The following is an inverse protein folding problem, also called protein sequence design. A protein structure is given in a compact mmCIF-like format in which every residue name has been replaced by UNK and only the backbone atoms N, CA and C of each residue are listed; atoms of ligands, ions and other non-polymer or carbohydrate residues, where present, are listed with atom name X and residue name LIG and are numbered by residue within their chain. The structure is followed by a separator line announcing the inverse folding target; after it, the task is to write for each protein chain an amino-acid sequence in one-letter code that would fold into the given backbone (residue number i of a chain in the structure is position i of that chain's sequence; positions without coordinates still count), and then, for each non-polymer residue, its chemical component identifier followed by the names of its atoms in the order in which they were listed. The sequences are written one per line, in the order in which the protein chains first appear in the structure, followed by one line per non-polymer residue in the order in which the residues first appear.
data_IF_128082236527
#
_entry.id   IF_128082236527
#
_cell.length_a   1.000
_cell.length_b   1.000
_cell.length_c   1.000
_cell.angle_alpha   90.00
_cell.angle_beta   90.00
_cell.angle_gamma   90.00
#
_symmetry.space_group_name_H-M   'P 1'
#
loop_
_entity.id
_entity.type
_entity.pdbx_description
1 polymer ?
#
# COMPACT_ATOMS: atom_id res chain seq x y z
N UNK A 1 7.88 31.74 -78.23
CA UNK A 1 8.08 32.93 -78.04
C UNK A 1 7.55 32.75 -76.28
N UNK A 2 7.66 33.82 -75.65
CA UNK A 2 7.16 33.57 -74.25
C UNK A 2 6.06 33.24 -73.98
N UNK A 3 5.75 33.34 -72.57
CA UNK A 3 5.17 33.91 -71.74
C UNK A 3 5.12 33.21 -70.43
N UNK A 4 5.16 33.84 -69.25
CA UNK A 4 4.95 33.65 -67.64
C UNK A 4 4.20 33.39 -67.21
N UNK A 5 3.87 32.59 -66.01
CA UNK A 5 3.17 32.97 -64.83
C UNK A 5 1.40 32.79 -65.13
N UNK A 6 1.21 31.95 -63.99
CA UNK A 6 1.06 32.17 -62.55
C UNK A 6 0.08 30.67 -61.38
N UNK A 7 0.92 30.50 -60.08
CA UNK A 7 0.10 30.25 -58.86
C UNK A 7 -0.69 30.94 -58.41
N UNK A 8 -1.52 30.48 -57.29
CA UNK A 8 -1.41 29.12 -56.95
C UNK A 8 -3.15 28.55 -56.27
N UNK A 9 -3.17 27.53 -55.68
CA UNK A 9 -4.42 26.99 -54.43
C UNK A 9 -3.89 25.73 -54.15
N UNK A 10 -3.66 25.28 -53.59
CA UNK A 10 -4.03 24.83 -51.70
C UNK A 10 -5.33 23.72 -51.70
N UNK A 11 -4.70 22.58 -51.95
CA UNK A 11 -5.49 21.62 -50.46
C UNK A 11 -4.48 20.96 -49.96
N UNK A 12 -3.69 20.99 -49.43
CA UNK A 12 -2.92 19.97 -48.05
C UNK A 12 -3.89 18.90 -46.67
N UNK A 13 -3.92 17.59 -47.57
CA UNK A 13 -4.56 16.70 -46.32
C UNK A 13 -4.16 16.57 -45.54
N UNK A 14 -3.84 17.04 -44.21
CA UNK A 14 -3.33 16.42 -43.18
C UNK A 14 -4.38 15.21 -42.58
N UNK A 15 -3.63 14.49 -42.19
CA UNK A 15 -4.55 12.83 -41.54
C UNK A 15 -3.72 12.78 -40.82
N UNK A 16 -4.62 13.46 -39.39
CA UNK A 16 -4.67 13.27 -37.88
C UNK A 16 -4.68 12.14 -37.37
N UNK A 17 -3.38 11.46 -36.83
CA UNK A 17 -3.45 9.86 -36.57
C UNK A 17 -3.95 10.47 -34.77
N UNK A 18 -4.99 9.99 -34.58
CA UNK A 18 -5.80 10.04 -32.93
C UNK A 18 -4.72 9.45 -32.20
N UNK A 19 -3.58 9.45 -31.56
CA UNK A 19 -3.26 8.74 -30.35
C UNK A 19 -4.33 8.26 -29.71
N UNK A 20 -4.63 6.96 -29.85
CA UNK A 20 -5.66 6.86 -28.35
C UNK A 20 -4.67 6.25 -27.31
N UNK A 21 -4.14 7.14 -26.44
CA UNK A 21 -3.78 6.77 -24.77
C UNK A 21 -4.48 5.71 -24.30
N UNK A 22 -4.34 4.65 -24.66
CA UNK A 22 -5.12 4.33 -23.33
C UNK A 22 -4.05 4.01 -22.52
N UNK A 23 -5.00 5.60 -21.34
CA UNK A 23 -4.88 5.44 -19.89
C UNK A 23 -4.88 3.92 -19.02
N UNK A 24 -3.94 3.55 -18.92
CA UNK A 24 -3.37 2.19 -17.50
C UNK A 24 -3.99 2.57 -16.90
N UNK A 25 -5.18 2.38 -16.55
CA UNK A 25 -5.62 2.16 -15.17
C UNK A 25 -4.84 1.38 -13.76
N UNK A 26 -3.75 1.86 -13.37
CA UNK A 26 -2.77 1.75 -12.44
C UNK A 26 -3.50 0.83 -11.38
N UNK A 27 -3.93 -0.82 -10.87
CA UNK A 27 -4.71 -0.57 -9.76
C UNK A 27 -4.24 -0.16 -9.01
N UNK A 28 -4.68 0.12 -7.73
CA UNK A 28 -4.64 0.80 -6.26
C UNK A 28 -3.40 -0.40 -6.28
N UNK A 29 -2.43 0.05 -5.55
CA UNK A 29 -1.44 -0.72 -4.55
C UNK A 29 -1.84 -0.50 -3.58
N UNK A 30 -2.46 -2.58 -2.52
CA UNK A 30 -2.31 -2.26 -1.39
C UNK A 30 -1.15 -2.32 -0.47
N UNK A 31 -1.42 -1.17 0.04
CA UNK A 31 -0.18 -0.33 1.25
C UNK A 31 0.08 -1.36 2.00
N UNK A 32 1.52 -1.06 2.25
CA UNK A 32 1.91 -2.34 2.88
C UNK A 32 1.77 -2.24 4.38
N UNK A 33 1.28 -3.62 5.15
CA UNK A 33 0.74 -3.73 6.74
C UNK A 33 2.30 -3.22 7.13
N UNK A 34 1.57 -2.02 8.28
CA UNK A 34 2.77 -1.34 9.15
C UNK A 34 3.51 -2.60 10.07
N UNK A 35 4.43 -2.48 10.59
CA UNK A 35 5.24 -3.30 11.59
C UNK A 35 4.91 -2.76 13.03
N UNK A 36 4.71 -3.63 13.40
CA UNK A 36 4.17 -3.12 15.49
C UNK A 36 3.17 -3.03 15.26
N UNK A 37 1.85 -2.63 16.14
CA UNK A 37 0.70 -2.41 16.30
C UNK A 37 0.07 -1.89 15.19
N UNK A 38 -1.01 -2.40 15.01
CA UNK A 38 -1.96 -1.40 14.18
C UNK A 38 -3.56 -1.96 14.11
N UNK A 39 -4.24 -1.34 14.04
CA UNK A 39 -5.67 -1.64 14.03
C UNK A 39 -6.80 -1.18 12.98
N UNK A 40 -7.55 -2.11 12.62
CA UNK A 40 -8.39 -1.65 11.26
C UNK A 40 -9.81 -1.12 11.84
N UNK A 41 -10.95 -0.99 11.35
CA UNK A 41 -11.83 -0.24 11.76
C UNK A 41 -12.76 -1.45 13.04
N UNK A 42 -12.29 -2.49 13.18
CA UNK A 42 -12.78 -3.61 14.08
C UNK A 42 -11.96 -4.07 15.03
N UNK A 43 -10.20 -4.33 14.38
CA UNK A 43 -9.65 -5.40 15.06
C UNK A 43 -8.25 -5.17 15.23
N UNK A 44 -7.71 -5.63 16.10
CA UNK A 44 -6.21 -5.07 16.72
C UNK A 44 -5.50 -6.31 15.82
N UNK A 45 -4.21 -5.69 15.41
CA UNK A 45 -3.15 -6.29 15.13
C UNK A 45 -1.71 -6.39 15.74
N UNK A 46 -0.85 -6.93 15.58
CA UNK A 46 0.99 -6.87 15.75
C UNK A 46 1.29 -7.57 14.58
N UNK A 47 2.05 -6.53 13.98
CA UNK A 47 2.71 -7.20 12.78
C UNK A 47 4.23 -7.71 13.22
N UNK A 48 4.86 -8.56 13.07
CA UNK A 48 6.75 -8.41 13.88
C UNK A 48 7.16 -8.68 11.78
N UNK A 49 7.40 -7.99 11.74
CA UNK A 49 8.42 -7.92 10.21
C UNK A 49 9.63 -8.13 9.89
N UNK A 50 10.29 -8.89 10.63
CA UNK A 50 11.32 -9.61 10.94
C UNK A 50 11.24 -10.87 10.46
N UNK A 51 12.17 -11.67 9.13
CA UNK A 51 11.84 -12.86 8.41
C UNK A 51 12.59 -13.96 8.78
N UNK A 52 13.65 -13.76 9.79
CA UNK A 52 14.27 -14.36 10.45
C UNK A 52 14.34 -15.56 11.17
N UNK A 53 12.55 -15.81 11.46
CA UNK A 53 11.96 -16.84 12.12
C UNK A 53 12.01 -16.16 14.04
N UNK A 54 12.57 -15.27 13.90
CA UNK A 54 12.54 -15.20 15.32
C UNK A 54 11.02 -15.23 16.22
N UNK A 55 10.76 -15.67 17.15
CA UNK A 55 9.56 -14.93 18.03
C UNK A 55 10.24 -14.10 19.51
N UNK A 56 9.28 -12.92 19.35
CA UNK A 56 9.08 -12.13 20.16
C UNK A 56 8.37 -12.14 21.03
N UNK A 57 8.43 -11.89 22.57
CA UNK A 57 7.69 -11.45 23.78
C UNK A 57 7.14 -10.11 23.40
N UNK A 58 5.43 -9.77 23.08
CA UNK A 58 4.86 -8.38 23.52
C UNK A 58 3.69 -8.37 24.71
N UNK A 59 4.05 -7.20 24.93
CA UNK A 59 2.91 -6.73 26.03
C UNK A 59 1.76 -5.90 25.07
N UNK A 60 0.53 -6.70 25.17
CA UNK A 60 -0.64 -6.17 24.92
C UNK A 60 -1.54 -5.69 25.85
N UNK A 61 -1.86 -4.53 25.28
CA UNK A 61 -2.91 -3.70 26.24
C UNK A 61 -4.20 -3.60 25.98
N UNK A 62 -5.15 -4.06 27.12
CA UNK A 62 -6.24 -4.33 26.92
C UNK A 62 -6.97 -3.50 28.36
N UNK A 63 -8.05 -3.43 27.59
CA UNK A 63 -8.96 -2.17 28.32
C UNK A 63 -8.98 -3.13 30.37
N UNK A 64 -8.18 -2.58 30.78
CA UNK A 64 -8.56 -2.88 32.44
C UNK A 64 -6.68 -3.83 33.04
N UNK A 65 -6.12 -4.46 31.99
CA UNK A 65 -5.38 -4.93 32.15
C UNK A 65 -4.39 -5.34 30.95
N UNK A 66 -3.01 -5.69 31.52
CA UNK A 66 -1.51 -5.96 30.20
C UNK A 66 -1.84 -7.49 30.16
N UNK A 67 -1.27 -7.97 29.11
CA UNK A 67 -0.96 -9.47 29.15
C UNK A 67 0.59 -9.77 27.93
N UNK A 68 0.85 -10.32 28.40
CA UNK A 68 2.41 -10.53 27.54
C UNK A 68 2.26 -12.33 26.52
N UNK A 69 2.62 -11.92 25.49
CA UNK A 69 2.73 -12.87 24.34
C UNK A 69 3.78 -13.46 23.83
N UNK A 70 3.96 -14.51 23.23
CA UNK A 70 5.08 -15.02 22.01
C UNK A 70 4.38 -14.82 20.84
N UNK A 71 4.76 -13.96 19.97
CA UNK A 71 4.72 -13.89 19.04
C UNK A 71 5.41 -14.30 17.68
N UNK A 72 5.42 -14.95 16.63
CA UNK A 72 6.00 -15.41 15.35
C UNK A 72 5.97 -13.99 14.10
N UNK A 73 6.89 -14.32 13.71
CA UNK A 73 6.92 -13.37 12.15
C UNK A 73 5.67 -13.15 11.23
N UNK A 74 5.21 -11.81 11.05
CA UNK A 74 4.28 -11.82 10.01
C UNK A 74 2.75 -11.53 11.17
N UNK A 75 2.01 -11.60 10.52
CA UNK A 75 0.69 -10.80 11.47
C UNK A 75 0.05 -11.75 12.55
N UNK A 76 0.11 -10.89 13.83
CA UNK A 76 -0.39 -11.76 14.77
C UNK A 76 -2.08 -10.69 15.42
N UNK A 77 -3.50 -11.47 15.01
CA UNK A 77 -4.90 -10.92 15.59
C UNK A 77 -4.89 -11.11 17.15
N UNK A 78 -4.78 -9.84 18.04
CA UNK A 78 -4.81 -9.43 19.20
C UNK A 78 -5.97 -9.47 20.17
N UNK A 79 -7.26 -9.14 19.04
CA UNK A 79 -8.76 -8.89 19.56
C UNK A 79 -9.23 -7.75 19.15
N UNK A 80 -10.76 -7.45 19.24
CA UNK A 80 -11.17 -6.55 19.11
C UNK A 80 -10.62 -4.76 19.30
N UNK A 81 -10.47 -4.16 18.22
CA UNK A 81 -10.49 -2.50 18.92
C UNK A 81 -10.66 -2.18 19.91
N UNK A 82 -12.00 -2.59 20.39
CA UNK A 82 -12.52 -1.91 21.36
C UNK A 82 -12.35 -2.29 22.35
N UNK A 83 -11.29 -3.64 22.86
CA UNK A 83 -10.86 -3.95 24.26
C UNK A 83 -9.18 -3.35 24.06
N UNK A 84 -8.63 -4.20 22.78
CA UNK A 84 -7.15 -3.70 22.65
C UNK A 84 -6.72 -2.62 22.04
N UNK A 85 -6.03 -1.55 23.40
CA UNK A 85 -5.15 -0.15 22.86
C UNK A 85 -4.34 -0.01 22.25
N UNK A 86 -3.19 -0.86 22.40
CA UNK A 86 -2.17 -0.52 21.92
C UNK A 86 -0.90 -2.52 22.07
N UNK A 87 -0.25 -2.56 21.44
CA UNK A 87 0.79 -3.45 21.45
C UNK A 87 2.67 -3.16 21.39
N UNK A 88 3.04 -3.63 22.26
CA UNK A 88 4.42 -3.22 21.61
C UNK A 88 5.52 -4.54 22.02
N UNK A 89 6.95 -4.42 21.37
CA UNK A 89 7.68 -5.61 21.91
C UNK A 89 8.43 -5.31 23.11
N UNK A 90 8.59 -6.16 24.20
CA UNK A 90 9.21 -5.86 25.20
C UNK A 90 10.91 -5.82 25.57
N UNK A 91 11.45 -6.55 23.96
CA UNK A 91 13.08 -6.41 24.40
C UNK A 91 13.38 -7.69 24.71
N UNK A 92 12.72 -9.17 24.51
CA UNK A 92 13.17 -10.11 24.37
C UNK A 92 11.80 -11.20 23.78
N UNK A 93 13.45 -12.43 23.27
CA UNK A 93 13.01 -13.50 22.40
C UNK A 93 11.96 -14.80 23.29
N UNK A 94 11.39 -15.59 22.32
CA UNK A 94 10.70 -16.59 22.89
C UNK A 94 10.16 -17.87 21.68
#
# INVERSE_FOLDING_TARGET
MRVRQSLPALVGAVAMVLGMSTASAAAPSAAATPCGYYSSSSDSYYNHCTNDGSRIVIEVEVSGWNYEQCVGPGITWLGSKSKVSDAWYVGRTC
#
